data_IF_313769381197
#
_entry.id   IF_313769381197
#
_cell.length_a   1.000
_cell.length_b   1.000
_cell.length_c   1.000
_cell.angle_alpha   90.00
_cell.angle_beta   90.00
_cell.angle_gamma   90.00
#
_symmetry.space_group_name_H-M   'P 1'
#
loop_
_entity.id
_entity.type
_entity.pdbx_description
1 polymer ?
#
# COMPACT_ATOMS: atom_id res chain seq x y z
N UNK A 1 -8.42 5.75 6.52
CA UNK A 1 -8.33 6.72 7.52
C UNK A 1 -6.74 7.03 7.06
N UNK A 2 -6.37 8.20 7.56
CA UNK A 2 -4.75 8.85 6.79
C UNK A 2 -5.20 10.30 6.86
N UNK A 3 -4.00 11.06 7.20
CA UNK A 3 -3.94 12.25 7.42
C UNK A 3 -2.83 13.08 6.03
N UNK A 4 -2.77 13.87 5.13
CA UNK A 4 -1.70 14.30 4.76
C UNK A 4 -0.11 14.13 5.39
N UNK A 5 0.42 13.74 6.46
CA UNK A 5 1.42 13.82 7.46
C UNK A 5 2.55 13.06 6.30
N UNK A 6 3.82 13.89 6.43
CA UNK A 6 4.87 12.87 5.50
C UNK A 6 5.01 11.63 6.13
N UNK A 7 4.76 11.00 7.11
CA UNK A 7 4.86 10.03 7.54
C UNK A 7 4.17 9.27 6.94
N UNK A 8 2.78 9.56 6.86
CA UNK A 8 1.79 8.59 6.27
C UNK A 8 1.99 8.11 4.31
N UNK A 9 2.56 9.15 4.19
CA UNK A 9 2.75 9.25 2.65
C UNK A 9 4.47 7.81 2.21
N UNK A 10 3.85 7.09 0.77
CA UNK A 10 4.54 6.36 0.94
C UNK A 10 4.43 6.11 -0.72
N UNK A 11 5.61 5.52 -1.33
CA UNK A 11 6.45 5.51 -2.84
C UNK A 11 5.57 4.30 -3.01
N UNK A 12 4.80 4.30 -4.17
CA UNK A 12 4.43 3.51 -4.70
C UNK A 12 4.59 3.24 -6.07
N UNK A 13 4.73 1.93 -7.08
CA UNK A 13 4.66 1.57 -8.10
C UNK A 13 3.25 2.05 -8.61
N UNK A 14 3.00 2.52 -9.74
CA UNK A 14 1.79 1.97 -10.20
C UNK A 14 0.05 1.04 -9.98
N UNK A 15 1.10 -0.18 -9.94
CA UNK A 15 0.60 -1.46 -10.13
C UNK A 15 0.32 -1.20 -8.45
N UNK A 16 1.46 -1.25 -7.38
CA UNK A 16 1.42 -1.12 -6.01
C UNK A 16 0.02 -0.58 -5.29
N UNK A 17 0.12 0.86 -6.15
CA UNK A 17 -0.93 2.16 -5.59
C UNK A 17 -2.46 1.51 -6.29
N UNK A 18 -2.35 0.84 -7.17
CA UNK A 18 -4.02 0.70 -8.07
C UNK A 18 -4.69 -0.44 -7.33
N UNK A 19 -3.32 -1.59 -6.72
CA UNK A 19 -3.72 -2.69 -5.91
C UNK A 19 -4.40 -2.13 -4.29
N UNK A 20 -3.65 -1.54 -3.85
CA UNK A 20 -3.93 -0.83 -2.14
C UNK A 20 -5.68 0.22 -2.53
N UNK A 21 -5.57 1.30 -3.60
CA UNK A 21 -6.71 1.90 -3.72
C UNK A 21 -6.65 2.80 -1.79
N UNK A 22 -7.93 2.59 -1.81
CA UNK A 22 -8.19 3.28 -0.62
C UNK A 22 -7.89 2.40 1.20
N UNK A 23 -7.85 1.03 0.66
CA UNK A 23 -7.39 0.24 1.30
C UNK A 23 -5.89 1.00 1.98
N UNK A 24 -5.75 0.10 3.50
CA UNK A 24 -4.73 0.70 4.58
C UNK A 24 -3.45 -0.46 4.01
N UNK A 25 -2.51 -0.08 5.10
CA UNK A 25 -1.39 -0.31 3.79
C UNK A 25 -1.00 -1.73 3.95
N UNK A 26 -1.62 -2.08 5.48
CA UNK A 26 -1.67 -3.83 6.04
C UNK A 26 -2.33 -4.01 4.98
N UNK A 27 -3.28 -3.96 4.42
CA UNK A 27 -3.93 -5.18 3.01
C UNK A 27 -2.53 -5.06 1.64
N UNK A 28 -2.19 -3.81 1.33
CA UNK A 28 -0.82 -4.22 0.06
C UNK A 28 0.06 -4.76 0.95
N UNK A 29 0.73 -5.13 2.14
CA UNK A 29 1.54 -6.08 2.80
C UNK A 29 1.06 -7.26 2.55
N UNK A 30 0.05 -7.42 2.83
CA UNK A 30 -0.76 -9.05 3.04
C UNK A 30 -0.68 -9.17 2.00
N UNK A 31 -1.21 -8.62 0.77
CA UNK A 31 -1.21 -8.83 -0.58
C UNK A 31 0.25 -9.26 -1.15
N UNK A 32 1.05 -8.54 -1.36
CA UNK A 32 2.43 -8.99 -1.39
C UNK A 32 3.19 -9.96 -1.31
N UNK A 33 2.75 -10.37 0.93
CA UNK A 33 2.99 -12.17 0.85
C UNK A 33 2.30 -12.59 0.13
N UNK A 34 1.35 -12.88 -0.05
CA UNK A 34 0.07 -13.91 -0.74
C UNK A 34 0.48 -13.85 -2.11
N UNK A 35 1.44 -13.34 -2.56
CA UNK A 35 1.88 -12.98 -4.45
C UNK A 35 3.12 -13.78 -4.28
N UNK A 36 4.28 -13.96 -3.19
CA UNK A 36 5.79 -13.80 -3.22
C UNK A 36 6.26 -12.85 -3.66
N UNK A 37 5.97 -11.41 -3.56
CA UNK A 37 6.71 -10.64 -3.90
C UNK A 37 7.44 -9.90 -2.78
N UNK A 38 7.23 -10.32 -1.35
CA UNK A 38 7.55 -9.96 0.12
C UNK A 38 7.63 -10.87 1.12
#
# INVERSE_FOLDING_TARGET
GGTDHIDNLQLLCTHCNWTKGDRPQEYLIARLRETGVL
#
